data_IF_127089492760
#
_entry.id   IF_127089492760
#
_cell.length_a   1.000
_cell.length_b   1.000
_cell.length_c   1.000
_cell.angle_alpha   90.00
_cell.angle_beta   90.00
_cell.angle_gamma   90.00
#
_symmetry.space_group_name_H-M   'P 1'
#
loop_
_entity.id
_entity.type
_entity.pdbx_description
1 polymer ?
#
# COMPACT_ATOMS: atom_id res chain seq x y z
N UNK A 1 -5.44 -9.77 -10.17
CA UNK A 1 -6.78 -9.44 -10.21
C UNK A 1 -8.08 -9.12 -9.56
N UNK A 2 -7.53 -9.11 -8.21
CA UNK A 2 -8.81 -8.36 -6.90
C UNK A 2 -8.58 -6.86 -7.23
N UNK A 3 -7.41 -6.48 -7.25
CA UNK A 3 -7.40 -4.88 -7.25
C UNK A 3 -7.94 -3.78 -8.35
N UNK A 4 -8.48 -4.94 -9.51
CA UNK A 4 -9.23 -4.05 -10.46
C UNK A 4 -10.69 -4.20 -10.09
N UNK A 5 -11.16 -5.23 -8.99
CA UNK A 5 -12.89 -5.11 -8.28
C UNK A 5 -12.75 -4.06 -7.43
N UNK A 6 -11.67 -3.88 -6.73
CA UNK A 6 -11.83 -3.14 -5.36
C UNK A 6 -11.69 -1.20 -6.01
N UNK A 7 -10.75 -1.17 -6.97
CA UNK A 7 -10.44 0.21 -7.33
C UNK A 7 -12.11 0.52 -8.30
N UNK A 8 -12.45 -0.47 -9.54
CA UNK A 8 -12.88 -0.01 -10.05
C UNK A 8 -14.94 -0.05 -9.45
N UNK A 9 -14.96 -1.00 -8.02
CA UNK A 9 -16.28 -0.40 -7.64
C UNK A 9 -16.82 1.25 -6.59
N UNK A 10 -15.24 1.69 -6.62
CA UNK A 10 -15.55 3.44 -6.30
C UNK A 10 -15.69 3.88 -7.39
N UNK A 11 -15.81 3.69 -8.51
CA UNK A 11 -15.81 4.07 -9.66
C UNK A 11 -14.87 4.88 -10.64
N UNK A 12 -13.27 4.48 -9.56
CA UNK A 12 -12.32 4.76 -9.91
C UNK A 12 -11.88 4.01 -11.27
N UNK A 13 -10.81 4.46 -11.96
CA UNK A 13 -9.96 3.39 -13.02
C UNK A 13 -8.25 3.05 -12.15
N UNK A 14 -8.70 1.74 -12.63
CA UNK A 14 -7.37 0.70 -12.21
C UNK A 14 -6.63 1.05 -13.71
N UNK A 15 -5.32 1.41 -13.81
CA UNK A 15 -3.93 1.77 -14.42
C UNK A 15 -2.85 0.45 -14.15
N UNK A 16 -2.61 -0.15 -15.03
CA UNK A 16 -1.66 -1.29 -14.47
C UNK A 16 -0.36 -0.76 -15.27
N UNK A 17 0.83 -0.59 -14.75
CA UNK A 17 2.04 -0.54 -14.78
C UNK A 17 3.06 -1.49 -14.64
N UNK A 18 3.45 -2.05 -16.11
CA UNK A 18 4.25 -3.09 -15.68
C UNK A 18 5.55 -2.96 -15.32
N UNK A 19 6.04 -4.00 -14.95
CA UNK A 19 7.29 -4.09 -14.06
C UNK A 19 8.09 -4.25 -15.09
N UNK A 20 9.73 -3.62 -14.95
CA UNK A 20 10.84 -4.23 -15.30
C UNK A 20 10.78 -5.80 -16.23
N UNK A 21 11.98 -6.53 -16.85
CA UNK A 21 11.49 -8.04 -17.11
C UNK A 21 12.81 -8.25 -16.46
N UNK A 22 13.60 -7.59 -16.51
CA UNK A 22 15.26 -8.61 -16.17
C UNK A 22 14.75 -8.83 -14.58
N UNK A 23 14.49 -7.71 -13.59
CA UNK A 23 14.35 -7.93 -12.13
C UNK A 23 13.09 -7.75 -11.71
N UNK A 24 12.11 -7.38 -12.05
CA UNK A 24 10.49 -7.35 -11.82
C UNK A 24 10.60 -6.11 -10.90
N UNK A 25 11.25 -5.31 -10.58
CA UNK A 25 11.25 -3.68 -10.22
C UNK A 25 10.38 -2.66 -11.24
N UNK A 26 9.95 -1.83 -10.35
CA UNK A 26 9.29 -0.97 -11.07
C UNK A 26 10.00 0.31 -12.29
N UNK A 27 9.56 -0.34 -12.96
CA UNK A 27 9.68 0.71 -14.12
C UNK A 27 9.49 2.17 -13.96
N UNK A 28 10.43 3.23 -13.54
CA UNK A 28 10.03 4.14 -12.63
C UNK A 28 9.15 5.58 -13.56
N UNK A 29 10.02 5.48 -15.11
CA UNK A 29 9.50 6.12 -16.34
C UNK A 29 8.25 5.51 -16.93
N UNK A 30 7.70 4.27 -16.86
CA UNK A 30 6.85 3.48 -17.39
C UNK A 30 5.44 4.19 -15.98
N UNK A 31 6.14 4.50 -14.73
CA UNK A 31 5.46 4.66 -13.73
C UNK A 31 4.82 6.26 -14.22
N UNK A 32 6.02 6.90 -14.22
CA UNK A 32 5.70 8.65 -14.34
C UNK A 32 4.84 8.86 -15.49
N UNK A 33 4.99 8.31 -16.61
CA UNK A 33 3.92 8.55 -17.65
C UNK A 33 2.45 8.56 -17.71
N UNK A 34 2.42 7.09 -16.93
CA UNK A 34 0.65 6.44 -16.26
C UNK A 34 -0.33 7.59 -15.21
N UNK A 35 1.00 8.38 -14.55
CA UNK A 35 0.37 9.44 -13.42
C UNK A 35 0.02 10.48 -14.60
N UNK A 36 -1.25 10.86 -14.24
CA UNK A 36 -1.93 11.93 -14.37
C UNK A 36 -2.90 13.16 -12.70
N UNK A 37 -3.36 13.82 -13.38
CA UNK A 37 -3.96 14.55 -12.58
C UNK A 37 -5.33 14.19 -11.78
N UNK A 38 -5.67 12.78 -12.48
CA UNK A 38 -6.32 12.31 -12.14
C UNK A 38 -6.12 11.16 -10.43
N UNK A 39 -4.93 11.27 -11.34
CA UNK A 39 -4.00 9.92 -10.27
C UNK A 39 -4.47 10.39 -8.94
N UNK A 40 -5.18 9.26 -7.53
CA UNK A 40 -5.02 9.70 -6.20
C UNK A 40 -4.07 8.49 -5.37
N UNK A 41 -4.11 7.57 -5.99
CA UNK A 41 -2.90 6.53 -5.59
C UNK A 41 -2.10 5.73 -6.67
N UNK A 42 -1.25 5.00 -5.75
CA UNK A 42 -0.60 4.04 -6.44
C UNK A 42 -0.71 2.82 -5.26
N UNK A 43 -0.71 1.62 -5.97
CA UNK A 43 -0.81 0.08 -4.97
C UNK A 43 0.58 -0.29 -5.34
N UNK A 44 1.39 -0.71 -4.03
CA UNK A 44 2.13 -1.38 -4.16
C UNK A 44 2.59 -2.61 -3.57
N UNK A 45 2.67 -4.16 -3.77
CA UNK A 45 2.68 -5.17 -2.93
C UNK A 45 4.11 -5.75 -2.98
N UNK A 46 5.00 -5.48 -1.65
CA UNK A 46 6.13 -6.08 -1.96
C UNK A 46 6.20 -6.77 -0.50
N UNK A 47 6.80 -7.90 0.14
CA UNK A 47 7.25 -8.90 -1.63
C UNK A 47 6.00 -9.58 -2.22
N UNK A 48 6.33 -9.48 -3.37
CA UNK A 48 5.05 -9.21 -4.39
C UNK A 48 4.68 -11.00 -4.78
N UNK A 49 3.57 -10.92 -4.51
CA UNK A 49 2.74 -12.08 -4.89
C UNK A 49 2.24 -12.01 -6.06
N UNK A 50 2.45 -12.42 -7.55
CA UNK A 50 3.16 -13.99 -7.69
C UNK A 50 4.82 -14.25 -7.58
N UNK A 51 5.02 -12.97 -8.24
CA UNK A 51 6.93 -13.14 -8.23
C UNK A 51 7.76 -13.34 -7.29
N UNK A 52 7.11 -12.86 -5.97
CA UNK A 52 8.18 -13.43 -5.00
C UNK A 52 9.07 -12.19 -4.44
N UNK A 53 9.45 -11.12 -5.68
CA UNK A 53 10.54 -9.67 -5.73
C UNK A 53 9.73 -9.23 -4.16
N UNK A 54 11.18 -8.58 -3.72
CA UNK A 54 10.99 -7.52 -3.29
C UNK A 54 11.66 -6.42 -3.36
N UNK A 55 10.94 -5.31 -3.56
CA UNK A 55 11.28 -4.11 -4.21
C UNK A 55 12.49 -3.67 -3.26
N UNK A 56 13.81 -3.15 -3.90
CA UNK A 56 14.91 -2.44 -3.20
C UNK A 56 14.43 -1.27 -2.90
N UNK A 57 15.67 -0.79 -2.18
CA UNK A 57 15.78 0.21 -1.03
C UNK A 57 15.44 1.17 -2.25
N UNK A 58 16.62 1.32 -3.61
CA UNK A 58 16.81 2.17 -4.79
C UNK A 58 15.17 2.42 -5.38
N UNK A 59 14.61 1.34 -5.55
CA UNK A 59 13.26 1.97 -6.21
C UNK A 59 12.60 2.20 -5.85
N UNK A 60 12.20 2.44 -4.54
CA UNK A 60 11.32 2.72 -3.72
C UNK A 60 11.07 3.95 -3.67
N UNK A 61 12.83 4.75 -3.29
CA UNK A 61 13.35 5.91 -3.42
C UNK A 61 13.12 6.63 -4.99
N UNK A 62 12.82 6.09 -5.48
CA UNK A 62 12.84 6.57 -7.07
C UNK A 62 11.25 6.30 -7.38
N UNK A 63 10.43 5.75 -7.08
CA UNK A 63 9.06 5.90 -6.78
C UNK A 63 8.47 6.83 -6.23
N UNK A 64 9.09 7.18 -5.02
CA UNK A 64 9.01 8.64 -4.26
C UNK A 64 9.29 9.79 -4.85
N UNK A 65 10.49 9.19 -5.39
CA UNK A 65 10.96 11.01 -5.96
C UNK A 65 9.88 10.83 -7.27
N UNK A 66 9.45 9.98 -7.65
CA UNK A 66 8.46 10.38 -8.89
C UNK A 66 7.17 11.15 -8.60
N UNK A 67 6.22 10.47 -7.11
CA UNK A 67 5.17 10.75 -6.84
C UNK A 67 5.41 12.11 -6.09
N UNK A 68 6.27 12.65 -5.55
CA UNK A 68 6.93 14.04 -5.48
C UNK A 68 6.62 14.61 -6.13
N UNK A 69 7.36 14.83 -7.47
CA UNK A 69 7.86 15.44 -9.08
C UNK A 69 6.34 15.27 -9.26
N UNK A 70 5.40 14.55 -9.20
CA UNK A 70 4.10 14.74 -9.86
C UNK A 70 2.99 15.18 -8.82
N UNK A 71 3.07 15.45 -7.58
CA UNK A 71 2.11 15.82 -6.26
C UNK A 71 2.69 17.25 -6.64
N UNK A 72 3.75 18.11 -6.99
CA UNK A 72 4.27 19.15 -7.30
C UNK A 72 3.75 19.96 -8.32
N UNK A 73 4.33 18.99 -9.35
CA UNK A 73 3.23 19.33 -11.21
C UNK A 73 1.81 19.66 -10.69
N UNK A 74 1.03 18.61 -10.24
CA UNK A 74 -0.11 18.22 -10.92
C UNK A 74 -1.25 19.32 -9.38
N UNK A 75 -0.52 19.61 -7.99
CA UNK A 75 -0.94 20.43 -7.21
C UNK A 75 -2.08 19.25 -6.01
N UNK A 76 -1.82 18.24 -6.66
CA UNK A 76 -2.70 17.24 -5.29
C UNK A 76 -1.99 16.22 -4.78
N UNK A 77 -2.66 15.79 -3.73
CA UNK A 77 -2.21 14.69 -3.30
C UNK A 77 -1.87 12.95 -4.06
N UNK A 78 -0.68 12.45 -4.09
CA UNK A 78 -1.29 11.15 -4.19
C UNK A 78 -0.45 10.19 -3.45
N UNK A 79 -1.57 9.09 -3.21
CA UNK A 79 -0.76 8.11 -1.77
C UNK A 79 -0.28 7.10 -2.47
N UNK A 80 0.40 6.78 -1.66
CA UNK A 80 1.07 5.38 -1.64
C UNK A 80 0.23 4.44 -0.71
N UNK A 81 0.11 3.14 -1.08
CA UNK A 81 -1.23 1.96 -0.50
C UNK A 81 0.03 0.69 -0.94
N UNK A 82 0.69 0.52 0.51
CA UNK A 82 1.58 -0.93 0.39
C UNK A 82 0.65 -1.76 1.21
N UNK A 83 0.64 -2.75 0.26
CA UNK A 83 0.17 -3.82 0.82
C UNK A 83 0.69 -4.68 1.33
N UNK A 84 1.25 -5.27 1.91
CA UNK A 84 2.36 -6.27 2.68
C UNK A 84 2.24 -7.27 3.52
N UNK A 85 0.90 -8.14 2.92
CA UNK A 85 1.07 -9.43 3.96
C UNK A 85 1.90 -10.52 4.26
N UNK A 86 2.91 -10.31 2.84
CA UNK A 86 4.51 -11.43 2.73
C UNK A 86 5.80 -10.67 3.51
N UNK A 87 5.89 -9.74 4.53
CA UNK A 87 6.78 -8.65 4.94
C UNK A 87 7.51 -9.79 5.46
N UNK A 88 7.19 -10.58 6.18
CA UNK A 88 7.94 -11.68 7.10
C UNK A 88 8.59 -12.58 6.40
N UNK A 89 7.56 -12.84 4.92
CA UNK A 89 8.02 -14.62 4.66
C UNK A 89 9.17 -14.11 2.82
N UNK A 90 10.82 -13.44 3.86
CA UNK A 90 11.61 -14.01 2.71
C UNK A 90 12.76 -14.81 3.30
N UNK A 91 13.01 -15.44 2.47
CA UNK A 91 14.23 -16.91 2.96
C UNK A 91 15.58 -16.46 2.15
N UNK A 92 15.08 -15.15 2.45
CA UNK A 92 17.04 -14.83 1.98
C UNK A 92 17.42 -13.29 3.12
N UNK A 93 18.69 -13.18 2.78
CA UNK A 93 18.92 -11.78 3.71
C UNK A 93 18.78 -10.90 3.22
N UNK A 94 17.86 -10.63 2.55
CA UNK A 94 17.50 -9.06 1.69
C UNK A 94 16.24 -8.94 2.78
N UNK A 95 16.53 -7.65 2.81
CA UNK A 95 15.89 -6.88 4.32
C UNK A 95 14.76 -5.95 3.14
N UNK A 96 13.62 -6.06 4.14
CA UNK A 96 11.87 -5.88 3.48
C UNK A 96 12.25 -4.01 3.38
N UNK A 97 12.24 -2.96 2.51
CA UNK A 97 11.92 -1.83 3.40
C UNK A 97 11.02 -1.60 3.77
N UNK A 98 10.34 -0.65 4.65
CA UNK A 98 9.77 -0.36 4.93
C UNK A 98 9.08 1.09 4.49
N UNK A 99 7.74 1.06 3.82
CA UNK A 99 7.66 1.96 2.86
C UNK A 99 7.47 3.60 3.39
N UNK A 100 6.61 3.52 4.62
CA UNK A 100 6.03 4.46 5.26
C UNK A 100 7.37 5.45 6.01
N UNK A 101 8.66 4.61 5.73
CA UNK A 101 9.94 5.63 6.03
C UNK A 101 10.05 6.30 4.59
N UNK A 102 9.89 6.34 3.49
CA UNK A 102 10.36 7.05 2.44
C UNK A 102 9.31 7.82 1.69
N UNK A 103 7.85 7.87 2.00
CA UNK A 103 6.63 9.00 1.72
C UNK A 103 6.27 9.39 2.76
N UNK A 104 6.05 9.94 2.86
CA UNK A 104 4.51 10.56 3.92
C UNK A 104 3.34 10.35 3.94
N UNK A 105 2.73 10.40 2.26
CA UNK A 105 1.47 9.88 2.07
C UNK A 105 1.27 8.49 1.82
N UNK A 106 1.68 7.69 2.98
CA UNK A 106 1.96 6.46 2.33
C UNK A 106 0.44 5.76 4.06
N UNK A 107 -0.08 4.83 3.25
CA UNK A 107 -1.06 3.61 4.25
C UNK A 107 -0.43 2.43 4.10
N UNK A 108 0.14 1.67 5.33
CA UNK A 108 -0.11 0.34 4.96
C UNK A 108 -1.12 -0.51 5.74
N UNK A 109 -1.14 -1.66 4.17
CA UNK A 109 -1.93 -2.62 5.03
C UNK A 109 -1.49 -4.12 4.92
N UNK A 110 -1.35 -4.54 6.19
CA UNK A 110 -1.33 -5.44 6.64
C UNK A 110 -2.00 -6.73 7.02
N UNK A 111 -2.13 -8.10 6.95
CA UNK A 111 -2.83 -9.52 7.17
C UNK A 111 -2.01 -10.73 7.76
N UNK A 112 -2.47 -11.16 8.94
CA UNK A 112 -1.56 -12.11 9.54
C UNK A 112 -1.84 -13.23 9.37
N UNK A 113 -2.96 -13.33 7.75
CA UNK A 113 -3.21 -14.56 7.59
C UNK A 113 -1.63 -15.31 6.74
N UNK A 114 -0.94 -14.22 6.40
CA UNK A 114 0.50 -15.26 6.33
C UNK A 114 1.49 -15.63 7.02
N UNK A 115 1.83 -14.23 7.60
CA UNK A 115 3.10 -14.58 8.67
C UNK A 115 2.83 -15.05 9.60
N UNK A 116 1.83 -15.54 10.49
CA UNK A 116 0.82 -16.23 11.12
C UNK A 116 -0.10 -17.60 10.71
N UNK A 117 -0.05 -17.45 9.42
CA UNK A 117 -0.95 -18.94 9.01
C UNK A 117 -2.00 -18.85 9.69
N UNK A 118 -2.79 -17.25 9.95
CA UNK A 118 -4.09 -17.35 10.57
C UNK A 118 -5.12 -17.36 9.11
N UNK A 119 -5.04 -17.27 8.33
CA UNK A 119 -6.32 -17.13 7.22
C UNK A 119 -7.43 -16.89 7.50
N UNK A 120 -8.26 -18.09 8.59
CA UNK A 120 -9.17 -18.10 8.88
C UNK A 120 -9.88 -17.16 10.06
N UNK A 121 -8.77 -16.47 10.28
CA UNK A 121 -9.27 -15.35 11.92
C UNK A 121 -9.54 -14.10 10.83
N UNK A 122 -8.96 -14.02 10.17
CA UNK A 122 -9.29 -12.73 8.85
C UNK A 122 -9.03 -11.44 10.01
N UNK A 123 -7.60 -10.96 10.58
CA UNK A 123 -6.98 -10.25 11.42
C UNK A 123 -5.85 -9.66 10.29
N UNK A 124 -5.87 -8.76 10.35
CA UNK A 124 -4.89 -7.89 10.10
C UNK A 124 -5.16 -6.30 10.41
N UNK A 125 -4.00 -4.77 10.12
CA UNK A 125 -4.44 -3.95 10.36
C UNK A 125 -3.86 -2.64 8.96
N UNK A 126 -4.35 -1.66 9.64
CA UNK A 126 -4.18 -0.85 8.46
C UNK A 126 -3.59 0.46 9.30
N UNK A 127 -2.67 0.72 8.90
CA UNK A 127 -1.48 1.86 9.50
C UNK A 127 -1.63 2.89 8.50
N UNK A 128 -1.57 4.45 8.98
CA UNK A 128 -1.75 5.19 8.58
C UNK A 128 -0.67 6.37 8.91
N UNK A 129 0.30 7.12 8.37
CA UNK A 129 1.25 7.88 8.57
C UNK A 129 0.76 9.53 8.98
N UNK A 130 1.27 9.35 10.34
CA UNK A 130 0.87 10.80 11.23
C UNK A 130 1.58 11.91 10.55
N UNK A 131 2.09 12.28 9.22
CA UNK A 131 2.57 12.94 7.95
C UNK A 131 2.13 13.16 7.00
N UNK A 132 0.58 12.20 6.73
CA UNK A 132 0.11 12.01 5.39
C UNK A 132 -1.11 13.49 5.49
N UNK A 133 -0.90 13.73 4.47
CA UNK A 133 -2.58 14.62 4.32
C UNK A 133 -3.50 14.61 4.58
N UNK A 134 -4.24 15.10 5.64
CA UNK A 134 -5.71 14.44 5.96
C UNK A 134 -5.78 13.37 6.55
N UNK A 135 -4.66 12.86 7.81
CA UNK A 135 -4.76 11.48 7.84
C UNK A 135 -5.70 11.35 9.11
N UNK A 136 -5.58 12.30 10.08
CA UNK A 136 -6.97 12.08 10.78
C UNK A 136 -8.49 11.96 9.89
N UNK A 137 -8.73 12.23 8.65
CA UNK A 137 -9.93 12.35 7.93
C UNK A 137 -9.59 10.66 7.58
N UNK A 138 -8.91 10.19 7.37
CA UNK A 138 -8.42 8.52 6.85
C UNK A 138 -8.20 8.00 7.63
N UNK A 139 -7.91 8.31 9.02
CA UNK A 139 -8.15 7.47 10.30
C UNK A 139 -9.15 6.94 10.36
N UNK A 140 -10.20 8.69 10.53
CA UNK A 140 -11.74 8.11 11.18
C UNK A 140 -12.54 7.78 9.60
N UNK A 141 -12.07 7.33 8.54
CA UNK A 141 -13.31 6.53 7.70
C UNK A 141 -12.55 5.52 7.88
N UNK A 142 -11.65 4.81 7.87
CA UNK A 142 -10.99 3.52 8.16
C UNK A 142 -11.08 2.94 9.23
N UNK A 143 -11.73 3.90 10.35
CA UNK A 143 -12.03 3.22 11.25
C UNK A 143 -13.92 3.42 11.37
N UNK A 144 -14.48 4.38 11.04
CA UNK A 144 -15.96 4.61 10.93
C UNK A 144 -16.43 3.62 9.35
N UNK A 145 -15.72 3.62 8.27
CA UNK A 145 -16.04 2.49 7.24
C UNK A 145 -16.57 1.04 7.94
N UNK A 146 -18.12 1.33 8.01
CA UNK A 146 -18.60 -0.27 7.82
C UNK A 146 -17.61 -0.91 6.67
N UNK A 147 -17.23 -2.29 7.49
CA UNK A 147 -16.19 -3.26 7.47
C UNK A 147 -15.79 -3.35 5.57
N UNK A 148 -16.85 -3.03 5.01
CA UNK A 148 -16.37 -2.56 3.09
C UNK A 148 -15.22 -2.44 2.49
N UNK A 149 -14.86 -1.32 2.61
CA UNK A 149 -13.74 -0.53 2.30
C UNK A 149 -12.40 -1.09 2.84
N UNK A 150 -12.35 -1.57 4.57
CA UNK A 150 -11.09 -2.29 4.38
C UNK A 150 -11.31 -4.25 4.25
N UNK A 151 -12.49 -4.40 4.19
CA UNK A 151 -12.40 -5.58 3.40
C UNK A 151 -12.01 -5.82 2.29
N UNK A 152 -11.98 -4.90 1.24
CA UNK A 152 -11.47 -4.09 0.09
C UNK A 152 -9.86 -4.10 -0.15
N UNK A 153 -9.58 -3.33 0.79
CA UNK A 153 -8.41 -3.10 1.05
C UNK A 153 -7.46 -4.09 1.82
N UNK A 154 -7.74 -5.06 1.99
CA UNK A 154 -7.34 -6.56 2.78
C UNK A 154 -7.76 -7.65 2.11
N UNK A 155 -8.04 -7.65 1.16
CA UNK A 155 -9.03 -8.92 0.09
C UNK A 155 -9.59 -9.92 1.20
N UNK A 156 -9.97 -9.10 2.07
CA UNK A 156 -11.01 -10.25 3.28
C UNK A 156 -12.14 -10.36 2.52
N UNK A 157 -12.44 -11.28 1.86
CA UNK A 157 -13.71 -12.03 1.14
C UNK A 157 -14.87 -12.66 2.10
N UNK A 158 -14.68 -12.19 4.06
CA UNK A 158 -15.62 -12.84 4.83
C UNK A 158 -15.83 -11.25 5.85
N UNK A 159 -16.97 -11.54 6.40
CA UNK A 159 -18.32 -10.71 7.12
C UNK A 159 -17.42 -10.52 8.65
N UNK A 160 -16.73 -11.29 8.71
CA UNK A 160 -16.27 -11.28 10.45
C UNK A 160 -14.91 -10.83 10.73
N UNK A 161 -14.29 -10.23 10.04
CA UNK A 161 -13.30 -9.67 9.98
C UNK A 161 -12.44 -8.64 10.89
N UNK A 162 -11.54 -8.53 12.21
CA UNK A 162 -11.37 -7.69 12.73
C UNK A 162 -10.13 -6.98 12.50
N UNK A 163 -10.44 -5.48 12.20
CA UNK A 163 -9.81 -4.58 11.61
C UNK A 163 -8.98 -3.69 12.82
N UNK A 164 -7.80 -3.85 13.29
CA UNK A 164 -7.02 -2.78 14.39
C UNK A 164 -6.30 -1.96 13.52
N UNK A 165 -6.71 -0.45 14.10
CA UNK A 165 -5.58 0.34 13.11
C UNK A 165 -5.12 0.66 14.30
N UNK A 166 -3.61 0.81 14.24
CA UNK A 166 -2.67 1.47 15.11
C UNK A 166 -2.12 2.84 14.41
N UNK A 167 -2.62 3.58 15.27
CA UNK A 167 -1.92 5.09 15.56
C UNK A 167 -0.14 5.23 15.49
N UNK A 168 0.66 5.22 15.00
CA UNK A 168 1.67 5.79 14.55
C UNK A 168 2.26 6.73 15.47
N UNK A 169 1.66 7.53 15.90
CA UNK A 169 2.09 8.77 17.30
C UNK A 169 1.88 7.50 18.57
N UNK A 170 1.05 6.86 18.81
CA UNK A 170 1.78 6.09 19.54
C UNK A 170 2.97 4.66 19.46
N UNK A 171 3.05 4.52 19.23
CA UNK A 171 4.74 3.86 18.94
C UNK A 171 6.15 4.56 19.26
N UNK A 172 6.04 6.02 19.60
CA UNK A 172 6.68 7.07 19.98
C UNK A 172 7.51 7.01 20.90
N UNK A 173 6.69 5.75 22.18
CA UNK A 173 6.75 5.61 23.49
C UNK A 173 7.16 4.33 24.31
N UNK A 174 7.54 3.37 23.36
CA UNK A 174 8.08 2.09 23.67
C UNK A 174 9.78 2.00 23.54
#
# INVERSE_FOLDING_TARGET
>A
PEYRVFVEMTGSKLVVVPSRKEDFQIDTKLLEDAITEHTKGIILNSPNNPSGVVLTEECIKEVCAVLEKKQKEYGKEIFLIADEPYRELVYSDVKVPYLMNYYDNTIVCYSYSKSLSLPGERIGYIAVSDKAKDWKQIYAAVCGADTALCRALMGAASSDGCIELLDTAGLRGA
#
